data_IF_647771244545
#
_entry.id   IF_647771244545
#
_cell.length_a   1.000
_cell.length_b   1.000
_cell.length_c   1.000
_cell.angle_alpha   90.00
_cell.angle_beta   90.00
_cell.angle_gamma   90.00
#
_symmetry.space_group_name_H-M   'P 1'
#
loop_
_entity.id
_entity.type
_entity.pdbx_description
1 polymer ?
#
# COMPACT_ATOMS: atom_id res chain seq x y z
N UNK A 1 -13.20 -23.52 11.10
CA UNK A 1 -12.20 -23.50 9.79
C UNK A 1 -11.36 -21.75 10.41
N UNK A 2 -10.36 -21.97 10.19
CA UNK A 2 -9.52 -20.31 10.47
C UNK A 2 -10.28 -19.57 10.01
N UNK A 3 -10.37 -18.30 11.11
CA UNK A 3 -10.40 -16.89 10.50
C UNK A 3 -10.36 -16.21 9.11
N UNK A 4 -10.96 -15.89 8.36
CA UNK A 4 -10.65 -15.25 6.88
C UNK A 4 -9.55 -15.89 6.11
N UNK A 5 -10.06 -17.40 6.55
CA UNK A 5 -9.22 -18.13 4.97
C UNK A 5 -9.15 -17.61 3.61
N UNK A 6 -11.23 -17.85 3.55
CA UNK A 6 -11.24 -16.94 2.00
C UNK A 6 -10.76 -15.80 1.52
N UNK A 7 -11.52 -15.02 2.71
CA UNK A 7 -10.92 -13.67 2.12
C UNK A 7 -9.06 -13.44 1.61
N UNK A 8 -8.16 -13.70 2.78
CA UNK A 8 -7.13 -14.29 2.65
C UNK A 8 -6.69 -14.62 1.10
N UNK A 9 -7.50 -16.02 0.54
CA UNK A 9 -7.36 -16.72 -0.74
C UNK A 9 -7.03 -15.76 -1.84
N UNK A 10 -8.68 -14.94 -1.96
CA UNK A 10 -9.30 -14.25 -2.92
C UNK A 10 -8.82 -12.94 -2.98
N UNK A 11 -8.33 -12.12 -2.07
CA UNK A 11 -7.43 -11.68 -1.90
C UNK A 11 -5.81 -11.47 -2.50
N UNK A 12 -5.11 -12.82 -2.02
CA UNK A 12 -3.89 -13.28 -2.70
C UNK A 12 -3.94 -13.46 -3.96
N UNK A 13 -5.07 -14.00 -4.51
CA UNK A 13 -5.08 -14.42 -5.84
C UNK A 13 -5.68 -12.65 -6.56
N UNK A 14 -6.46 -12.07 -6.27
CA UNK A 14 -6.65 -10.65 -6.98
C UNK A 14 -5.49 -9.89 -6.85
N UNK A 15 -4.88 -9.83 -6.26
CA UNK A 15 -3.40 -9.04 -6.45
C UNK A 15 -2.36 -9.66 -6.74
N UNK A 16 -2.49 -11.05 -7.04
CA UNK A 16 -1.58 -11.51 -8.01
C UNK A 16 -1.89 -11.14 -9.47
N UNK A 17 -3.20 -11.29 -9.88
CA UNK A 17 -3.67 -10.77 -11.15
C UNK A 17 -3.11 -9.35 -11.40
N UNK A 18 -3.84 -8.49 -10.46
CA UNK A 18 -3.11 -6.85 -11.35
C UNK A 18 -1.88 -6.68 -10.54
N UNK A 19 -0.82 -7.45 -9.90
CA UNK A 19 0.35 -7.52 -10.04
C UNK A 19 0.71 -7.88 -11.44
N UNK A 20 0.25 -8.97 -11.87
CA UNK A 20 1.02 -9.44 -13.32
C UNK A 20 0.16 -8.31 -14.63
N UNK A 21 -0.54 -7.66 -14.41
CA UNK A 21 -1.54 -6.71 -15.17
C UNK A 21 -0.42 -5.47 -15.47
N UNK A 22 0.10 -5.34 -13.71
CA UNK A 22 0.48 -3.73 -13.74
C UNK A 22 2.23 -4.12 -14.13
N UNK A 23 2.43 -5.37 -14.08
CA UNK A 23 3.74 -5.52 -14.47
C UNK A 23 3.95 -5.19 -16.40
N UNK A 24 3.13 -6.10 -16.74
CA UNK A 24 3.57 -6.47 -18.22
C UNK A 24 2.88 -5.10 -18.77
N UNK A 25 2.09 -4.16 -18.45
CA UNK A 25 1.97 -2.45 -19.53
C UNK A 25 3.15 -1.72 -18.78
N UNK A 26 3.70 -1.72 -18.10
CA UNK A 26 4.46 -1.25 -17.12
C UNK A 26 5.45 0.03 -18.03
N UNK A 27 5.40 -0.70 -19.23
CA UNK A 27 6.81 0.15 -20.26
C UNK A 27 5.71 0.58 -21.22
N UNK A 28 4.72 0.69 -21.19
CA UNK A 28 3.66 0.76 -21.91
C UNK A 28 2.58 1.83 -22.27
N UNK A 29 2.43 1.97 -20.74
CA UNK A 29 1.25 2.77 -20.18
C UNK A 29 1.89 4.08 -20.16
N UNK A 30 1.07 4.67 -20.23
CA UNK A 30 1.47 6.70 -20.09
C UNK A 30 0.80 7.08 -18.98
N UNK A 31 0.93 8.30 -18.46
CA UNK A 31 0.56 9.23 -17.30
C UNK A 31 -0.58 10.07 -17.68
N UNK A 32 -2.04 10.13 -16.78
CA UNK A 32 -2.37 11.42 -17.02
C UNK A 32 -2.46 12.20 -15.60
N UNK A 33 -2.47 13.71 -15.99
CA UNK A 33 -2.83 14.08 -14.65
C UNK A 33 -4.68 14.43 -13.66
N UNK A 34 -4.32 14.14 -12.40
CA UNK A 34 -5.82 14.08 -11.81
C UNK A 34 -5.86 15.47 -11.74
N UNK A 35 -6.87 15.89 -10.90
CA UNK A 35 -6.99 17.36 -10.35
C UNK A 35 -6.21 18.10 -9.81
N UNK A 36 -5.34 17.08 -8.84
CA UNK A 36 -4.59 17.45 -8.11
C UNK A 36 -3.19 17.38 -7.87
N UNK A 37 -2.65 17.35 -9.95
CA UNK A 37 -1.39 17.11 -10.33
C UNK A 37 -0.61 16.14 -10.00
N UNK A 38 -2.14 15.14 -9.26
CA UNK A 38 -0.83 13.90 -9.03
C UNK A 38 -0.81 12.47 -10.49
N UNK A 39 -0.34 11.76 -10.77
CA UNK A 39 -0.16 10.75 -11.90
C UNK A 39 -1.36 10.18 -11.72
N UNK A 40 -2.23 9.51 -13.11
CA UNK A 40 -2.90 8.47 -13.08
C UNK A 40 -2.87 7.92 -14.02
N UNK A 41 -2.77 6.08 -14.35
CA UNK A 41 -2.68 5.51 -15.59
C UNK A 41 -3.65 5.01 -15.96
N UNK A 42 -3.61 3.98 -17.41
CA UNK A 42 -5.14 3.48 -17.54
C UNK A 42 -4.80 1.54 -16.43
N UNK A 43 -3.51 1.17 -16.30
CA UNK A 43 -2.98 0.70 -15.27
C UNK A 43 -3.52 0.56 -13.95
N UNK A 44 -4.07 1.74 -13.59
CA UNK A 44 -4.62 2.48 -12.14
C UNK A 44 -6.10 1.37 -12.15
N UNK A 45 -6.55 2.46 -12.93
CA UNK A 45 -8.09 2.33 -13.14
C UNK A 45 -8.23 0.46 -13.83
N UNK A 46 -7.30 -0.25 -14.70
CA UNK A 46 -7.92 -1.10 -14.45
C UNK A 46 -7.48 -2.43 -13.70
N UNK A 47 -6.74 -2.50 -12.94
CA UNK A 47 -6.05 -2.85 -11.39
C UNK A 47 -7.07 -2.69 -10.60
N UNK A 48 -7.97 -1.82 -10.17
CA UNK A 48 -9.01 -1.26 -9.35
C UNK A 48 -10.07 -2.09 -9.54
N UNK A 49 -10.72 -2.03 -11.03
CA UNK A 49 -11.68 -2.95 -11.63
C UNK A 49 -11.33 -4.50 -11.60
N UNK A 50 -10.11 -5.15 -11.23
CA UNK A 50 -9.82 -6.51 -11.47
C UNK A 50 -10.11 -6.64 -10.03
N UNK A 51 -9.48 -6.08 -9.28
CA UNK A 51 -10.01 -6.01 -7.41
C UNK A 51 -11.26 -6.17 -7.23
N UNK A 52 -11.62 -5.12 -7.39
CA UNK A 52 -13.11 -5.22 -6.90
C UNK A 52 -13.67 -6.10 -7.61
N UNK A 53 -13.89 -6.21 -9.11
CA UNK A 53 -14.30 -7.41 -9.80
C UNK A 53 -14.59 -8.77 -8.50
N UNK A 54 -13.44 -9.61 -8.96
CA UNK A 54 -12.30 -10.40 -7.95
C UNK A 54 -13.37 -10.39 -6.74
N UNK A 55 -12.92 -9.62 -5.74
CA UNK A 55 -13.89 -9.54 -4.34
C UNK A 55 -15.42 -9.22 -4.17
N UNK A 56 -16.21 -8.68 -5.51
CA UNK A 56 -17.54 -8.51 -5.59
C UNK A 56 -18.27 -9.96 -5.63
N UNK A 57 -17.26 -11.13 -6.63
CA UNK A 57 -17.74 -12.79 -6.67
C UNK A 57 -17.60 -13.16 -5.69
N UNK A 58 -16.86 -12.94 -4.43
CA UNK A 58 -16.64 -13.83 -3.29
C UNK A 58 -17.36 -13.23 -2.39
N UNK A 59 -17.58 -11.91 -2.46
CA UNK A 59 -17.95 -10.88 -1.24
C UNK A 59 -19.26 -10.15 -1.91
N UNK A 60 -20.44 -9.99 -2.21
CA UNK A 60 -21.83 -9.73 -3.03
C UNK A 60 -21.94 -8.53 -1.97
N UNK A 61 -21.83 -8.81 -0.91
CA UNK A 61 -22.22 -8.06 0.45
C UNK A 61 -20.93 -6.90 0.56
N UNK A 62 -19.64 -6.64 0.60
CA UNK A 62 -18.90 -6.18 1.04
C UNK A 62 -18.90 -4.70 0.25
N UNK A 63 -18.80 -3.63 1.01
CA UNK A 63 -18.45 -2.27 0.37
C UNK A 63 -17.02 -2.47 -0.09
N UNK A 64 -16.78 -1.06 -0.97
CA UNK A 64 -15.14 -1.04 -1.09
C UNK A 64 -14.52 0.36 -1.10
N UNK A 65 -13.55 0.52 -0.79
CA UNK A 65 -13.02 2.52 -0.87
C UNK A 65 -11.56 2.01 -1.96
N UNK A 66 -11.43 2.40 -2.66
CA UNK A 66 -10.71 2.43 -3.65
C UNK A 66 -10.13 3.93 -3.82
N UNK A 67 -8.30 4.27 -4.22
CA UNK A 67 -8.03 5.53 -4.87
C UNK A 67 -8.74 6.43 -6.00
N UNK A 68 -9.29 5.31 -7.38
CA UNK A 68 -9.65 6.05 -8.33
C UNK A 68 -11.17 5.92 -8.65
N UNK A 69 -11.90 6.77 -9.13
CA UNK A 69 -12.89 6.67 -9.58
C UNK A 69 -13.52 7.33 -11.15
N UNK A 70 -14.44 6.73 -11.93
CA UNK A 70 -14.74 6.69 -13.47
C UNK A 70 -14.54 7.83 -13.98
N UNK A 71 -14.38 9.16 -13.37
CA UNK A 71 -15.13 10.58 -14.53
C UNK A 71 -13.87 10.72 -14.92
N UNK A 72 -13.05 10.64 -14.98
CA UNK A 72 -12.08 11.00 -16.32
C UNK A 72 -12.41 9.41 -17.52
N UNK A 73 -12.84 8.50 -17.46
CA UNK A 73 -12.98 7.44 -18.48
C UNK A 73 -14.12 7.77 -19.21
N UNK A 74 -15.28 8.34 -18.08
CA UNK A 74 -16.37 8.83 -18.83
C UNK A 74 -16.38 9.75 -20.20
N UNK A 75 -15.26 11.09 -20.09
CA UNK A 75 -14.95 12.12 -20.74
C UNK A 75 -13.67 11.77 -21.81
N UNK A 76 -13.42 10.50 -21.54
CA UNK A 76 -12.14 9.85 -22.62
C UNK A 76 -12.69 8.36 -23.26
N UNK A 77 -13.03 8.59 -24.42
CA UNK A 77 -13.01 7.21 -24.94
C UNK A 77 -12.01 5.79 -25.84
N UNK A 78 -10.88 7.04 -25.54
CA UNK A 78 -9.90 6.50 -25.88
C UNK A 78 -9.07 6.06 -24.38
N UNK A 79 -9.19 6.56 -23.59
CA UNK A 79 -8.75 6.01 -22.33
C UNK A 79 -9.68 4.73 -21.58
N UNK A 80 -10.90 5.47 -21.97
CA UNK A 80 -11.72 4.17 -21.29
C UNK A 80 -11.72 3.06 -21.88
N UNK A 81 -11.70 3.13 -23.31
CA UNK A 81 -10.97 1.77 -24.16
C UNK A 81 -9.80 1.29 -23.64
N UNK A 82 -9.19 1.58 -23.63
CA UNK A 82 -7.50 1.34 -23.27
C UNK A 82 -7.90 0.23 -21.86
N UNK A 83 -8.66 0.83 -20.83
CA UNK A 83 -9.27 0.23 -19.68
C UNK A 83 -9.55 -0.63 -19.84
N UNK A 84 -10.64 -0.95 -20.45
CA UNK A 84 -11.35 -2.06 -20.98
C UNK A 84 -10.52 -3.14 -21.25
N UNK A 85 -9.52 -3.24 -22.54
CA UNK A 85 -8.93 -3.92 -23.10
C UNK A 85 -7.94 -4.81 -22.00
N UNK A 86 -7.72 -3.56 -20.98
CA UNK A 86 -6.32 -3.99 -20.05
C UNK A 86 -7.27 -5.11 -18.96
N UNK A 87 -8.41 -4.61 -18.64
CA UNK A 87 -9.37 -5.59 -17.99
C UNK A 87 -9.74 -6.82 -18.02
N UNK A 88 -10.33 -6.49 -19.19
CA UNK A 88 -10.89 -7.85 -19.85
C UNK A 88 -9.88 -8.75 -20.17
N UNK A 89 -8.20 -8.63 -20.29
CA UNK A 89 -7.55 -9.51 -20.56
C UNK A 89 -6.70 -9.61 -19.41
N UNK A 90 -6.66 -9.34 -18.21
CA UNK A 90 -6.41 -9.61 -17.12
C UNK A 90 -6.54 -11.11 -16.51
N UNK A 91 -5.77 -11.88 -16.57
CA UNK A 91 -6.28 -13.62 -15.82
C UNK A 91 -5.06 -14.07 -15.53
N UNK A 92 -5.11 -14.95 -14.42
CA UNK A 92 -3.87 -16.06 -14.19
C UNK A 92 -4.16 -17.12 -14.80
N UNK A 93 -3.07 -18.04 -15.17
CA UNK A 93 -2.61 -18.91 -15.66
C UNK A 93 -3.00 -20.42 -15.42
N UNK A 94 -3.63 -19.93 -14.04
CA UNK A 94 -3.88 -21.47 -13.28
C UNK A 94 -5.66 -21.43 -13.18
N UNK A 95 -5.90 -22.02 -13.85
CA UNK A 95 -7.56 -21.86 -14.47
C UNK A 95 -8.59 -22.15 -13.07
N UNK A 96 -7.38 -22.81 -12.21
CA UNK A 96 -8.37 -23.61 -10.38
C UNK A 96 -8.54 -22.02 -9.99
N UNK A 97 -7.53 -21.44 -10.30
CA UNK A 97 -7.47 -20.16 -9.41
C UNK A 97 -7.87 -19.00 -9.92
N UNK A 98 -8.24 -19.04 -11.06
CA UNK A 98 -8.51 -18.34 -12.36
C UNK A 98 -10.09 -18.36 -11.93
N UNK A 99 -10.77 -19.40 -11.89
CA UNK A 99 -12.41 -20.28 -11.54
C UNK A 99 -12.71 -19.24 -10.58
N UNK A 100 -12.01 -18.89 -9.76
CA UNK A 100 -12.57 -18.56 -8.38
C UNK A 100 -12.80 -16.85 -8.14
N UNK A 101 -12.23 -16.19 -9.26
CA UNK A 101 -12.35 -14.74 -9.11
C UNK A 101 -13.02 -14.43 -10.73
N UNK A 102 -13.34 -13.13 -10.73
CA UNK A 102 -14.35 -12.56 -11.81
C UNK A 102 -13.83 -11.74 -12.51
N UNK A 103 -14.00 -10.74 -13.55
CA UNK A 103 -13.65 -9.73 -14.30
C UNK A 103 -14.80 -9.29 -14.99
N UNK A 104 -14.86 -7.64 -15.09
CA UNK A 104 -15.61 -7.04 -15.89
C UNK A 104 -16.59 -7.56 -16.53
N UNK A 105 -17.95 -7.78 -16.78
CA UNK A 105 -18.38 -7.96 -18.12
C UNK A 105 -18.32 -7.81 -19.46
N UNK A 106 -18.24 -6.08 -19.30
CA UNK A 106 -18.65 -4.87 -20.33
C UNK A 106 -18.25 -3.46 -19.50
N UNK A 107 -17.96 -2.58 -20.74
CA UNK A 107 -17.86 -1.72 -19.90
C UNK A 107 -18.62 -0.34 -19.52
N UNK A 108 -19.93 -0.82 -19.01
CA UNK A 108 -20.74 -0.23 -18.26
C UNK A 108 -20.62 -0.92 -16.47
N UNK A 109 -20.53 -2.16 -16.57
CA UNK A 109 -19.46 -2.91 -15.39
C UNK A 109 -18.43 -2.37 -15.01
N UNK A 110 -17.68 -2.33 -15.91
CA UNK A 110 -16.19 -1.63 -15.64
C UNK A 110 -15.85 -0.03 -15.10
N UNK A 111 -17.31 0.86 -15.36
CA UNK A 111 -17.11 2.00 -14.79
C UNK A 111 -18.18 1.83 -13.57
N UNK A 112 -19.07 1.15 -13.80
CA UNK A 112 -19.95 0.73 -12.11
C UNK A 112 -18.75 0.46 -10.96
N UNK A 113 -18.21 -0.84 -11.15
CA UNK A 113 -16.62 -1.50 -10.40
C UNK A 113 -15.80 -0.34 -9.70
N UNK A 114 -15.41 0.29 -10.71
CA UNK A 114 -14.61 1.48 -10.58
C UNK A 114 -15.40 2.70 -9.72
N UNK A 115 -16.34 2.58 -10.07
CA UNK A 115 -17.11 3.67 -8.91
C UNK A 115 -17.33 3.03 -7.78
N UNK A 116 -17.46 1.88 -7.73
CA UNK A 116 -17.67 1.33 -6.57
C UNK A 116 -16.25 1.39 -5.06
N UNK A 117 -15.30 1.20 -5.67
CA UNK A 117 -14.48 2.34 -5.04
C UNK A 117 -14.46 3.65 -4.87
N UNK A 118 -13.86 4.24 -5.77
CA UNK A 118 -13.65 5.54 -5.85
C UNK A 118 -14.62 6.65 -5.23
N UNK A 119 -16.02 5.98 -5.05
CA UNK A 119 -16.96 6.59 -4.23
C UNK A 119 -17.37 6.42 -2.60
N UNK A 120 -16.47 5.01 -2.28
CA UNK A 120 -16.99 4.31 -1.54
C UNK A 120 -16.72 5.24 0.18
N UNK A 121 -17.06 5.23 1.01
CA UNK A 121 -16.45 6.14 2.33
C UNK A 121 -15.75 4.94 3.66
N UNK A 122 -15.82 4.17 3.29
CA UNK A 122 -15.87 3.20 4.31
C UNK A 122 -16.62 3.44 5.77
N UNK A 123 -16.10 3.25 6.71
CA UNK A 123 -16.52 4.00 8.55
C UNK A 123 -16.86 2.77 9.42
N UNK A 124 -17.44 2.63 10.46
CA UNK A 124 -17.25 2.56 11.76
C UNK A 124 -17.94 1.25 11.88
N UNK A 125 -18.49 0.65 10.69
CA UNK A 125 -19.62 -0.45 11.26
C UNK A 125 -19.24 -1.90 10.00
N UNK A 126 -19.58 -2.60 10.43
CA UNK A 126 -19.28 -3.41 8.82
C UNK A 126 -17.88 -3.93 8.25
N UNK A 127 -17.79 -4.13 6.67
CA UNK A 127 -16.89 -4.87 6.51
C UNK A 127 -16.83 -4.25 4.94
N UNK A 128 -15.71 -3.79 4.78
CA UNK A 128 -15.46 -2.97 3.74
C UNK A 128 -13.61 -3.38 3.06
N UNK A 129 -13.32 -3.16 1.86
CA UNK A 129 -12.18 -3.72 1.19
C UNK A 129 -11.18 -2.28 0.96
N UNK A 130 -10.44 -1.66 1.48
CA UNK A 130 -9.20 -0.60 1.11
C UNK A 130 -8.42 -1.16 0.11
N UNK A 131 -8.23 -0.09 -1.07
CA UNK A 131 -7.39 -0.41 -1.82
C UNK A 131 -6.51 0.51 -2.64
N UNK A 132 -5.42 0.37 -3.01
CA UNK A 132 -4.69 1.06 -3.55
C UNK A 132 -4.34 0.47 -4.82
N UNK A 133 -4.51 0.72 -6.41
CA UNK A 133 -4.20 -0.29 -7.21
C UNK A 133 -2.82 -0.04 -8.02
N UNK A 134 -2.39 0.78 -7.85
CA UNK A 134 -0.69 1.38 -7.36
C UNK A 134 -0.23 2.02 -7.30
N UNK A 135 0.25 1.23 -5.59
CA UNK A 135 1.26 2.72 -4.98
C UNK A 135 2.00 3.16 -5.06
N UNK A 136 2.58 4.41 -5.94
CA UNK A 136 3.34 4.82 -6.35
C UNK A 136 3.42 5.45 -7.83
N UNK A 137 2.36 5.43 -8.39
CA UNK A 137 2.29 6.23 -10.22
C UNK A 137 3.48 6.56 -10.45
N UNK A 138 3.80 7.69 -9.77
CA UNK A 138 5.18 8.27 -10.45
C UNK A 138 6.25 7.31 -10.85
N UNK A 139 6.86 6.76 -9.68
CA UNK A 139 8.02 6.09 -9.27
C UNK A 139 7.21 4.26 -10.58
N UNK A 140 6.45 4.20 -10.73
CA UNK A 140 5.54 2.90 -11.63
C UNK A 140 5.83 3.55 -13.12
N UNK A 141 5.50 4.51 -13.07
CA UNK A 141 5.92 5.33 -14.78
C UNK A 141 7.34 5.37 -15.45
N UNK A 142 7.94 5.75 -13.86
CA UNK A 142 9.75 5.66 -14.61
C UNK A 142 10.44 4.25 -14.19
N UNK A 143 9.75 3.07 -14.04
CA UNK A 143 10.15 1.70 -14.28
C UNK A 143 10.69 1.14 -12.97
N UNK A 144 10.01 2.19 -11.99
CA UNK A 144 10.96 1.96 -10.74
C UNK A 144 9.71 1.46 -9.56
N UNK A 145 10.53 0.90 -8.53
CA UNK A 145 9.04 0.51 -7.42
C UNK A 145 7.47 1.03 -7.32
N UNK A 146 6.94 0.50 -7.11
CA UNK A 146 5.21 0.67 -7.20
C UNK A 146 4.94 -1.01 -6.09
N UNK A 147 3.63 -0.45 -5.81
CA UNK A 147 2.67 -1.97 -5.15
C UNK A 147 1.46 -1.97 -5.92
N UNK A 148 0.82 -3.06 -5.94
CA UNK A 148 -0.37 -3.20 -5.51
C UNK A 148 -1.08 -3.63 -4.15
N UNK A 149 -2.18 -3.08 -3.68
CA UNK A 149 -2.38 -2.95 -2.20
C UNK A 149 -3.81 -3.37 -1.86
N UNK A 150 -3.88 -4.01 -0.72
CA UNK A 150 -5.74 -4.45 -0.74
C UNK A 150 -5.47 -4.63 0.89
N UNK A 151 -6.56 -4.43 1.37
CA UNK A 151 -6.98 -4.88 2.45
C UNK A 151 -8.40 -5.04 3.20
N UNK A 152 -8.73 -5.70 4.11
CA UNK A 152 -9.88 -5.84 4.56
C UNK A 152 -10.23 -5.05 6.02
N UNK A 153 -11.11 -4.61 6.27
CA UNK A 153 -11.53 -3.33 7.47
C UNK A 153 -12.39 -4.15 7.89
N UNK A 154 -13.00 -4.61 9.16
CA UNK A 154 -13.90 -4.66 10.07
C UNK A 154 -14.38 -3.91 11.10
N UNK A 155 -15.10 -3.38 11.12
CA UNK A 155 -15.53 -2.40 12.32
C UNK A 155 -14.63 -1.14 12.45
N UNK A 156 -13.74 -1.10 11.72
CA UNK A 156 -12.45 0.48 11.66
C UNK A 156 -11.36 -0.20 11.84
N UNK A 157 -11.11 -1.58 11.43
CA UNK A 157 -10.08 -2.25 12.03
C UNK A 157 -9.42 -3.22 10.94
N UNK A 158 -8.39 -3.53 10.54
CA UNK A 158 -7.86 -4.69 9.42
C UNK A 158 -7.87 -5.10 9.75
N UNK A 159 -8.37 -6.60 8.92
CA UNK A 159 -8.26 -8.04 9.29
C UNK A 159 -7.41 -8.75 8.40
N UNK A 160 -7.60 -8.47 7.33
CA UNK A 160 -6.49 -8.68 6.13
C UNK A 160 -5.88 -8.21 5.62
N UNK A 161 -4.28 -8.24 5.15
CA UNK A 161 -3.30 -7.02 4.24
C UNK A 161 -2.93 -8.29 3.26
N UNK A 162 -3.16 -7.66 2.10
CA UNK A 162 -2.31 -8.44 0.88
C UNK A 162 -1.52 -7.38 0.35
N UNK A 163 0.07 -7.23 0.01
CA UNK A 163 0.64 -6.31 -0.69
C UNK A 163 1.32 -6.80 -1.96
N UNK A 164 0.92 -6.78 -2.92
CA UNK A 164 1.98 -7.48 -4.06
C UNK A 164 3.01 -6.07 -4.51
N UNK A 165 4.18 -6.44 -4.34
CA UNK A 165 5.64 -5.58 -4.63
C UNK A 165 6.28 -6.63 -6.04
N UNK A 166 5.72 -6.24 -7.09
CA UNK A 166 5.87 -6.90 -8.69
C UNK A 166 7.45 -6.21 -9.12
N UNK A 167 7.83 -4.94 -8.66
CA UNK A 167 9.29 -5.05 -8.75
C UNK A 167 9.91 -4.75 -7.87
N UNK A 168 9.38 -5.86 -6.33
CA UNK A 168 10.87 -5.95 -5.43
C UNK A 168 11.44 -7.32 -5.25
N UNK A 169 13.13 -6.52 -5.76
CA UNK A 169 13.66 -7.85 -5.02
C UNK A 169 14.86 -7.37 -4.08
N UNK A 170 14.78 -7.58 -3.16
CA UNK A 170 15.82 -7.10 -1.74
C UNK A 170 17.27 -7.41 -2.42
N UNK A 171 18.11 -6.49 -2.45
CA UNK A 171 19.55 -7.19 -2.49
C UNK A 171 20.13 -6.82 -1.38
N UNK A 172 20.70 -7.72 -0.93
CA UNK A 172 21.93 -7.35 0.26
C UNK A 172 20.71 -7.41 1.78
N UNK A 173 19.64 -7.49 1.17
CA UNK A 173 18.75 -7.17 2.51
C UNK A 173 18.20 -5.37 2.46
N UNK A 174 18.70 -4.88 1.67
CA UNK A 174 18.04 -3.49 0.89
C UNK A 174 17.62 -3.38 -0.18
N UNK A 175 16.07 -2.32 -0.38
CA UNK A 175 15.28 -1.87 -1.20
C UNK A 175 15.78 -0.56 -1.92
N UNK A 176 15.75 -0.10 -2.74
CA UNK A 176 15.97 1.15 -3.50
C UNK A 176 15.07 0.87 -4.69
N UNK A 177 14.91 2.03 -5.03
CA UNK A 177 13.60 3.13 -5.72
C UNK A 177 13.96 2.01 -7.57
N UNK A 178 15.36 2.14 -7.74
CA UNK A 178 15.68 1.56 -8.92
C UNK A 178 16.16 0.24 -8.79
N UNK A 179 16.58 -0.17 -7.84
CA UNK A 179 16.85 -1.74 -7.89
C UNK A 179 15.66 -2.78 -8.10
N UNK A 180 15.16 -3.15 -9.17
CA UNK A 180 14.17 -3.50 -9.27
C UNK A 180 14.08 -5.22 -9.92
N UNK A 181 13.38 -6.02 -9.76
CA UNK A 181 13.17 -7.47 -10.34
C UNK A 181 12.42 -7.04 -11.94
N UNK A 182 13.37 -7.19 -12.73
CA UNK A 182 13.12 -7.07 -13.95
C UNK A 182 12.63 -7.89 -14.60
N UNK A 183 12.98 -9.44 -14.65
CA UNK A 183 12.55 -10.35 -15.36
C UNK A 183 11.88 -11.24 -14.66
N UNK A 184 11.49 -11.43 -13.01
CA UNK A 184 10.66 -11.96 -12.11
C UNK A 184 8.93 -10.65 -11.81
N UNK A 185 8.51 -11.26 -11.09
CA UNK A 185 7.24 -10.75 -10.78
C UNK A 185 7.20 -10.16 -8.87
N UNK A 186 8.51 -10.10 -8.58
CA UNK A 186 8.82 -10.01 -7.28
C UNK A 186 8.16 -10.55 -6.27
N UNK A 187 7.42 -9.91 -4.78
CA UNK A 187 7.33 -10.69 -3.85
C UNK A 187 5.55 -10.31 -3.60
N UNK A 188 5.15 -10.95 -2.66
CA UNK A 188 4.20 -10.74 -1.97
C UNK A 188 3.87 -10.92 -0.17
N UNK A 189 3.24 -10.26 0.37
CA UNK A 189 3.85 -10.02 1.42
C UNK A 189 2.19 -10.33 2.30
N UNK A 190 1.64 -11.01 3.08
CA UNK A 190 0.03 -11.11 3.83
C UNK A 190 0.20 -11.64 4.92
N UNK A 191 -0.93 -10.64 5.85
CA UNK A 191 -0.97 -10.85 6.65
C UNK A 191 -2.80 -11.01 7.23
N UNK A 192 -2.62 -11.83 8.28
CA UNK A 192 -3.90 -11.70 8.81
C UNK A 192 -4.25 -11.60 10.39
N UNK A 193 -5.35 -10.48 10.89
CA UNK A 193 -5.14 -10.11 12.44
C UNK A 193 -4.66 -11.03 13.19
N UNK A 194 -3.83 -11.51 14.11
CA UNK A 194 -3.58 -12.42 15.07
C UNK A 194 -3.39 -14.04 14.60
N UNK A 195 -2.64 -13.71 13.37
CA UNK A 195 -2.06 -15.04 12.45
C UNK A 195 -0.70 -15.20 12.01
N UNK A 196 -0.02 -13.67 12.34
CA UNK A 196 1.37 -13.33 11.90
C UNK A 196 1.30 -13.25 9.84
N UNK A 197 2.56 -12.97 9.84
CA UNK A 197 2.92 -12.74 8.28
C UNK A 197 3.69 -13.24 7.49
N UNK A 198 2.88 -13.33 6.21
CA UNK A 198 3.61 -14.59 5.64
C UNK A 198 4.70 -13.78 4.14
N UNK A 199 5.37 -14.42 3.65
CA UNK A 199 5.95 -13.62 2.53
C UNK A 199 6.36 -14.51 1.42
N UNK A 200 5.96 -14.69 0.52
CA UNK A 200 6.00 -15.62 -1.09
C UNK A 200 6.62 -14.64 -2.02
N UNK A 201 7.55 -15.27 -3.34
CA UNK A 201 7.54 -15.18 -4.52
C UNK A 201 5.97 -15.05 -5.32
N UNK A 202 5.97 -14.29 -6.14
CA UNK A 202 4.98 -14.16 -7.04
C UNK A 202 5.62 -14.64 -8.33
N UNK A 203 4.72 -15.61 -9.25
CA UNK A 203 5.23 -15.92 -10.74
C UNK A 203 4.00 -15.47 -11.49
N UNK A 204 4.43 -15.44 -12.68
CA UNK A 204 3.52 -15.24 -13.48
C UNK A 204 2.06 -16.62 -14.02
N UNK A 205 2.83 -17.86 -13.11
CA UNK A 205 1.57 -18.72 -13.07
C UNK A 205 1.55 -19.18 -12.14
N UNK A 206 1.73 -18.62 -10.87
CA UNK A 206 1.13 -18.50 -10.04
C UNK A 206 1.71 -18.18 -8.29
N UNK A 207 1.46 -18.52 -7.42
CA UNK A 207 2.12 -17.88 -6.24
C UNK A 207 2.78 -19.12 -5.80
N UNK A 208 4.14 -19.13 -5.39
CA UNK A 208 4.84 -19.99 -4.40
C UNK A 208 4.47 -19.99 -3.03
N UNK A 209 5.00 -21.19 -2.23
CA UNK A 209 4.13 -21.63 -1.04
C UNK A 209 4.99 -20.46 -0.18
N UNK A 210 3.98 -20.01 0.63
CA UNK A 210 3.90 -19.13 1.74
C UNK A 210 5.19 -19.31 2.64
N UNK A 211 5.79 -18.92 3.04
CA UNK A 211 6.49 -18.84 4.37
C UNK A 211 6.21 -17.76 5.52
N UNK A 212 6.33 -18.36 6.72
CA UNK A 212 5.82 -17.82 7.81
C UNK A 212 7.35 -16.48 8.25
N UNK A 213 7.02 -15.27 8.23
CA UNK A 213 8.01 -14.38 8.68
C UNK A 213 7.94 -14.13 9.90
N UNK A 214 8.38 -15.33 10.58
CA UNK A 214 8.53 -15.01 12.21
C UNK A 214 8.94 -14.00 13.19
N UNK A 215 9.66 -13.14 12.42
CA UNK A 215 9.45 -11.57 13.20
C UNK A 215 10.96 -10.96 12.22
N UNK A 216 10.35 -9.92 12.02
CA UNK A 216 11.05 -8.49 11.36
C UNK A 216 12.81 -8.41 12.69
N UNK A 217 13.64 -7.76 12.13
CA UNK A 217 14.94 -8.11 13.45
C UNK A 217 14.73 -6.36 13.92
N UNK A 218 14.70 -7.05 15.24
CA UNK A 218 14.67 -5.47 16.25
C UNK A 218 16.17 -4.67 15.20
N UNK A 219 15.24 -3.49 15.55
CA UNK A 219 16.25 -2.32 15.63
C UNK A 219 16.89 -1.96 16.34
N UNK A 220 18.81 -2.34 15.92
CA UNK A 220 19.63 -2.17 16.71
C UNK A 220 19.67 -0.66 17.76
N UNK A 221 19.62 0.04 17.32
CA UNK A 221 19.99 1.53 18.22
C UNK A 221 19.01 2.60 17.25
N UNK A 222 18.97 3.78 17.96
CA UNK A 222 18.45 5.02 17.21
C UNK A 222 19.78 5.27 16.55
N UNK A 223 20.97 5.62 16.64
CA UNK A 223 21.66 6.30 16.10
C UNK A 223 22.68 5.32 14.98
N UNK A 224 22.03 3.58 15.12
CA UNK A 224 22.51 3.07 13.74
C UNK A 224 21.41 2.83 12.79
N UNK A 225 20.10 3.60 13.26
CA UNK A 225 18.27 3.36 12.27
C UNK A 225 19.00 3.81 11.03
N UNK A 226 18.45 3.22 10.25
CA UNK A 226 17.87 3.36 8.41
C UNK A 226 16.80 3.98 8.53
N UNK A 227 16.68 5.05 8.12
CA UNK A 227 15.11 6.36 8.32
C UNK A 227 14.61 6.19 6.75
N UNK A 228 13.39 5.31 6.59
CA UNK A 228 13.32 5.22 4.98
C UNK A 228 12.06 6.50 4.67
N UNK A 229 12.22 7.26 4.04
CA UNK A 229 11.31 8.57 3.72
C UNK A 229 11.35 9.21 1.80
N UNK A 230 10.62 10.21 1.79
CA UNK A 230 10.48 10.63 0.17
C UNK A 230 10.76 12.07 0.66
N UNK A 231 12.21 12.48 0.89
CA UNK A 231 12.21 14.11 1.36
C UNK A 231 11.95 14.61 0.00
N UNK A 232 11.79 14.35 -1.04
CA UNK A 232 11.47 15.39 -2.05
C UNK A 232 9.87 15.88 -2.13
N UNK A 233 9.10 15.57 -1.02
CA UNK A 233 7.77 15.80 -1.28
C UNK A 233 7.33 16.94 -0.05
N UNK A 234 6.63 17.48 -0.17
CA UNK A 234 6.37 19.08 0.66
C UNK A 234 5.28 18.55 1.51
N UNK A 235 4.76 17.64 1.38
CA UNK A 235 3.56 17.28 2.44
C UNK A 235 3.51 16.82 3.41
N UNK A 236 5.00 17.03 3.91
CA UNK A 236 5.76 16.69 5.31
C UNK A 236 6.65 17.53 5.83
N UNK A 237 6.84 17.93 6.98
CA UNK A 237 8.01 18.79 7.52
C UNK A 237 8.87 17.94 7.62
N UNK A 238 10.01 17.85 6.43
CA UNK A 238 11.25 17.20 6.65
C UNK A 238 12.65 17.90 7.33
N UNK A 239 12.46 19.40 7.60
CA UNK A 239 12.77 20.04 8.70
C UNK A 239 12.91 19.13 9.92
N UNK A 240 11.98 18.81 10.53
CA UNK A 240 11.66 18.73 11.67
C UNK A 240 12.12 17.08 11.93
N UNK A 241 11.98 16.30 11.06
CA UNK A 241 12.25 15.07 10.92
C UNK A 241 13.90 15.16 10.73
N UNK A 242 14.71 15.78 10.29
CA UNK A 242 16.31 15.94 9.84
C UNK A 242 16.69 16.66 11.39
N UNK A 243 16.01 17.52 12.27
CA UNK A 243 16.62 17.50 13.26
C UNK A 243 16.21 16.27 14.23
N UNK A 244 15.33 15.51 14.49
CA UNK A 244 15.29 14.49 15.01
C UNK A 244 16.38 13.60 14.75
N UNK A 245 16.90 13.15 13.47
CA UNK A 245 17.97 11.95 13.09
C UNK A 245 18.95 12.97 13.76
N UNK A 246 19.87 14.05 13.28
CA UNK A 246 20.70 15.05 13.88
C UNK A 246 20.87 14.34 15.40
N UNK A 247 19.52 14.37 16.42
CA UNK A 247 19.44 14.32 18.07
C UNK A 247 20.03 13.47 18.14
N UNK A 248 20.15 12.18 17.45
CA UNK A 248 21.28 10.92 17.60
C UNK A 248 21.55 10.47 16.97
N UNK A 249 22.29 11.20 16.11
CA UNK A 249 23.19 10.73 14.97
C UNK A 249 22.79 10.18 14.05
N UNK A 250 21.50 9.81 13.76
CA UNK A 250 21.53 9.52 12.17
C UNK A 250 21.42 10.18 11.15
N UNK A 251 21.42 9.72 9.65
CA UNK A 251 21.03 10.33 8.89
C UNK A 251 19.83 10.45 8.59
N UNK A 252 19.25 11.67 7.78
CA UNK A 252 17.59 11.71 7.42
C UNK A 252 17.75 12.14 5.93
N UNK A 253 16.82 11.14 4.72
CA UNK A 253 16.80 9.82 5.02
C UNK A 253 18.30 9.14 4.64
N UNK A 254 17.74 7.87 5.09
CA UNK A 254 19.13 6.36 4.32
C UNK A 254 18.25 6.17 3.07
N UNK A 255 16.97 6.17 3.16
CA UNK A 255 16.42 5.47 2.20
C UNK A 255 15.38 6.37 1.32
N UNK A 256 15.81 6.52 0.33
CA UNK A 256 14.39 7.63 -0.13
C UNK A 256 13.35 6.26 -1.41
N UNK A 257 12.27 6.10 -0.92
CA UNK A 257 11.32 5.49 -1.45
C UNK A 257 10.06 6.16 -1.84
N UNK A 258 9.24 6.40 -2.92
CA UNK A 258 8.45 7.17 -2.94
C UNK A 258 6.84 6.36 -2.59
N UNK A 259 6.59 5.23 -3.12
CA UNK A 259 5.56 4.64 -2.72
C UNK A 259 5.29 4.25 -1.02
N UNK A 260 4.57 4.20 -0.63
CA UNK A 260 3.87 4.61 1.14
C UNK A 260 3.93 2.63 1.20
N UNK A 261 4.00 2.53 0.46
CA UNK A 261 3.41 0.46 0.59
C UNK A 261 4.97 -0.23 0.79
N UNK A 262 6.02 0.75 -0.37
CA UNK A 262 7.41 0.08 -0.68
C UNK A 262 7.85 0.44 0.38
N UNK A 263 7.99 1.56 1.03
CA UNK A 263 8.62 2.24 2.78
C UNK A 263 8.35 0.72 3.71
N UNK A 264 7.10 0.45 3.73
CA UNK A 264 6.34 -0.47 4.87
C UNK A 264 7.09 -1.61 4.24
N UNK A 265 7.32 -2.26 3.38
CA UNK A 265 7.67 -3.40 2.28
C UNK A 265 8.99 -3.52 2.27
N UNK A 266 10.10 -2.50 2.81
CA UNK A 266 11.41 -1.92 3.64
C UNK A 266 12.22 -2.17 4.63
N UNK A 267 10.71 -1.73 5.60
CA UNK A 267 10.65 -2.52 6.91
C UNK A 267 10.36 -4.33 7.17
N UNK A 268 9.24 -4.53 6.15
CA UNK A 268 9.58 -6.17 6.58
C UNK A 268 10.75 -6.84 6.23
N UNK A 269 11.05 -6.57 5.05
CA UNK A 269 12.57 -7.57 4.04
C UNK A 269 13.58 -6.98 4.23
N UNK A 270 13.40 -6.08 5.36
CA UNK A 270 15.58 -5.65 5.25
C UNK A 270 15.36 -4.28 4.54
N UNK A 271 16.44 -3.19 4.71
CA UNK A 271 16.59 -2.23 4.58
C UNK A 271 16.19 -0.84 5.66
N UNK A 272 15.34 -0.54 6.31
CA UNK A 272 14.77 0.46 7.04
C UNK A 272 14.58 -0.31 8.54
N UNK A 273 14.63 0.79 9.43
CA UNK A 273 14.32 0.31 10.81
C UNK A 273 12.96 1.42 11.18
N UNK A 274 12.87 2.57 10.82
CA UNK A 274 11.52 3.52 10.60
C UNK A 274 10.88 4.28 9.55
N UNK A 275 10.10 4.37 9.48
CA UNK A 275 9.37 5.94 8.25
C UNK A 275 8.52 7.08 9.61
N UNK A 276 8.53 8.02 9.05
CA UNK A 276 7.71 8.77 9.41
C UNK A 276 7.16 10.00 8.97
N UNK A 277 5.70 10.55 8.96
CA UNK A 277 5.22 11.72 8.01
C UNK A 277 4.66 12.47 9.59
N UNK A 278 5.61 13.66 9.12
CA UNK A 278 5.00 14.84 9.83
C UNK A 278 4.48 15.78 9.06
N UNK A 279 3.01 15.92 9.18
CA UNK A 279 2.06 16.63 8.07
C UNK A 279 2.53 18.37 8.23
N UNK A 280 2.56 18.75 7.11
CA UNK A 280 3.01 20.24 6.49
C UNK A 280 1.84 21.06 6.91
N UNK A 281 0.98 21.05 6.85
CA UNK A 281 -0.41 21.37 7.44
C UNK A 281 -1.58 20.92 7.43
N UNK A 282 -2.79 21.36 8.26
CA UNK A 282 -3.94 20.32 8.77
C UNK A 282 -4.27 20.44 7.67
N UNK A 283 -4.57 21.08 6.31
CA UNK A 283 -4.61 20.33 5.22
C UNK A 283 -4.52 19.39 4.54
N UNK A 284 -3.34 18.98 4.88
CA UNK A 284 -2.29 17.53 4.23
C UNK A 284 -3.81 16.56 4.69
N UNK A 285 -3.95 15.14 3.94
CA UNK A 285 -4.32 14.23 3.86
C UNK A 285 -3.65 13.18 3.70
N UNK A 286 -3.84 11.97 4.94
CA UNK A 286 -3.02 10.47 4.70
C UNK A 286 -4.54 9.76 4.56
N UNK A 287 -4.84 9.07 3.29
CA UNK A 287 -5.71 8.16 3.28
C UNK A 287 -5.31 7.15 3.39
N UNK A 288 -6.57 6.33 3.55
CA UNK A 288 -6.38 5.13 4.29
C UNK A 288 -5.77 3.79 3.05
N UNK A 289 -6.17 3.84 2.00
CA UNK A 289 -5.04 3.18 1.35
C UNK A 289 -3.85 3.44 0.96
N UNK A 290 -3.21 4.39 1.61
CA UNK A 290 -1.56 4.26 1.53
C UNK A 290 -0.90 3.76 2.70
N UNK A 291 -2.04 2.56 3.33
CA UNK A 291 -1.58 2.37 4.55
C UNK A 291 -2.17 0.98 4.65
N UNK A 292 -3.50 0.92 5.01
CA UNK A 292 -4.25 -0.24 5.28
C UNK A 292 -3.45 -1.25 5.05
N UNK A 293 -2.99 -1.82 4.00
CA UNK A 293 -2.80 -2.94 3.19
C UNK A 293 -1.37 -3.29 4.21
N UNK A 294 -0.81 -2.42 4.26
CA UNK A 294 1.00 -3.04 4.79
C UNK A 294 1.30 -2.89 6.16
N UNK A 295 0.16 -1.81 7.08
CA UNK A 295 0.65 -1.80 8.16
C UNK A 295 -0.22 -2.55 9.20
N UNK A 296 -1.03 -3.46 8.70
CA UNK A 296 -1.76 -4.71 9.16
C UNK A 296 -0.32 -5.87 9.25
N UNK A 297 0.22 -5.77 8.13
CA UNK A 297 1.47 -6.40 7.70
C UNK A 297 2.53 -6.02 8.84
N UNK A 298 3.03 -5.27 8.73
CA UNK A 298 3.98 -4.80 9.72
C UNK A 298 3.87 -4.98 10.90
N UNK A 299 2.50 -5.29 11.66
CA UNK A 299 2.21 -5.04 12.82
C UNK A 299 1.98 -6.30 13.32
N UNK A 300 1.58 -7.60 12.78
CA UNK A 300 1.83 -8.87 12.78
C UNK A 300 3.19 -9.41 12.37
N UNK A 301 4.31 -8.88 11.79
CA UNK A 301 5.46 -9.15 11.94
C UNK A 301 6.33 -8.51 12.99
N UNK A 302 5.85 -8.06 14.10
CA UNK A 302 6.45 -7.49 15.32
C UNK A 302 6.54 -5.71 15.26
N UNK A 303 6.47 -5.18 14.55
CA UNK A 303 6.44 -3.84 13.90
C UNK A 303 5.57 -3.11 14.75
N UNK A 304 5.40 -1.59 15.03
CA UNK A 304 4.80 -0.52 15.43
C UNK A 304 4.16 0.46 14.45
N UNK A 305 2.56 0.73 14.69
CA UNK A 305 2.49 2.01 13.49
C UNK A 305 1.39 2.49 14.59
N UNK A 306 1.73 3.97 14.92
CA UNK A 306 1.00 4.75 15.43
C UNK A 306 0.59 6.10 14.96
N UNK A 307 0.11 6.91 15.44
CA UNK A 307 0.28 8.69 15.14
C UNK A 307 1.92 8.80 16.02
N UNK A 308 1.52 10.32 15.91
CA UNK A 308 2.84 11.45 16.77
C UNK A 308 1.88 11.86 17.74
N UNK A 309 0.71 11.31 18.50
CA UNK A 309 0.24 11.50 19.50
C UNK A 309 0.36 9.89 20.09
N UNK A 310 0.87 8.32 19.65
CA UNK A 310 0.83 7.52 20.12
C UNK A 310 -0.51 6.83 19.78
N UNK A 311 -1.46 7.17 19.39
CA UNK A 311 -2.45 7.10 18.91
C UNK A 311 -2.42 5.33 17.61
N UNK A 312 -3.41 4.47 17.81
CA UNK A 312 -3.60 3.52 16.75
C UNK A 312 -4.00 4.44 15.45
N UNK A 313 -4.17 3.87 14.34
CA UNK A 313 -4.42 4.34 13.10
C UNK A 313 -6.09 4.30 13.10
N UNK A 314 -7.21 4.91 12.64
CA UNK A 314 -8.13 5.00 12.84
C UNK A 314 -8.55 4.94 11.52
N UNK A 315 -8.84 3.41 11.27
CA UNK A 315 -9.64 3.23 9.86
C UNK A 315 -11.17 3.52 9.88
N UNK A 316 -11.53 4.08 10.56
CA UNK A 316 -13.50 3.86 10.99
C UNK A 316 -13.38 5.53 10.81
N UNK A 317 -12.42 5.78 10.51
CA UNK A 317 -12.72 8.07 10.03
C UNK A 317 -13.08 8.33 8.61
N UNK A 318 -13.60 7.55 7.92
CA UNK A 318 -13.74 7.35 6.67
C UNK A 318 -12.63 7.01 5.43
N UNK A 319 -12.71 8.15 4.40
CA UNK A 319 -11.63 7.55 3.17
C UNK A 319 -10.28 8.03 3.67
N UNK A 320 -9.73 9.11 4.57
CA UNK A 320 -8.93 9.38 5.77
C UNK A 320 -8.53 9.48 6.69
N UNK A 321 -7.12 9.43 7.60
CA UNK A 321 -7.16 9.11 8.77
C UNK A 321 -7.24 10.64 9.17
N UNK A 322 -8.32 11.27 9.38
CA UNK A 322 -8.42 12.46 9.84
C UNK A 322 -8.28 12.75 11.30
N UNK A 323 -8.40 11.85 11.80
CA UNK A 323 -8.37 11.56 13.64
C UNK A 323 -7.08 11.01 13.98
N UNK A 324 -6.39 11.01 12.74
CA UNK A 324 -4.32 10.98 13.19
C UNK A 324 -3.80 11.98 13.17
N UNK A 325 -2.67 12.48 13.66
CA UNK A 325 -1.82 13.11 13.97
C UNK A 325 -0.43 12.75 13.23
N UNK A 326 -0.50 12.98 12.03
CA UNK A 326 0.83 12.36 11.38
C UNK A 326 0.51 10.37 11.55
N UNK A 327 2.00 10.19 11.19
CA UNK A 327 2.14 8.52 10.88
C UNK A 327 3.83 8.28 11.65
N UNK A 328 4.15 7.29 12.64
CA UNK A 328 5.07 6.61 12.93
C UNK A 328 5.02 5.22 12.52
N UNK A 329 5.94 4.51 11.78
CA UNK A 329 5.80 3.46 11.50
C UNK A 329 7.13 2.69 11.95
N UNK A 330 7.52 1.87 12.59
CA UNK A 330 8.78 1.83 12.98
C UNK A 330 8.46 -0.28 13.62
N UNK A 331 10.46 -0.43 13.45
CA UNK A 331 10.17 -1.94 13.84
C UNK A 331 10.47 -2.11 15.82
N UNK A 332 10.32 -3.27 16.06
CA UNK A 332 10.38 -3.33 17.59
C UNK A 332 11.64 -2.95 17.71
N UNK A 333 11.33 -2.52 19.57
CA UNK A 333 12.47 -1.54 20.12
C UNK A 333 13.07 0.07 20.07
N UNK A 334 12.48 0.35 18.80
CA UNK A 334 12.91 1.57 18.93
C UNK A 334 11.86 2.63 18.74
N UNK A 335 10.34 2.40 18.87
CA UNK A 335 9.01 3.20 18.42
C UNK A 335 8.74 3.94 19.41
N UNK A 336 8.97 3.76 20.81
CA UNK A 336 8.95 4.49 21.52
C UNK A 336 9.37 5.92 22.02
N UNK A 337 11.19 5.32 21.46
CA UNK A 337 12.25 6.71 21.65
C UNK A 337 11.85 7.49 20.43
N UNK A 338 11.22 7.13 19.34
CA UNK A 338 11.57 7.99 18.10
C UNK A 338 10.07 9.14 18.43
N UNK A 339 9.27 8.67 19.12
CA UNK A 339 7.82 9.34 19.56
C UNK A 339 8.39 10.48 20.49
N UNK A 340 8.70 9.54 21.11
CA UNK A 340 9.48 11.13 22.40
C UNK A 340 9.94 12.23 21.92
N UNK A 341 10.86 11.07 20.64
CA UNK A 341 11.83 12.43 20.88
C UNK A 341 10.74 13.37 19.36
N UNK A 342 10.34 13.08 18.55
CA UNK A 342 9.90 13.66 17.90
C UNK A 342 8.48 14.85 18.78
N UNK A 343 7.99 14.35 19.42
CA UNK A 343 7.33 15.01 20.72
C UNK A 343 7.91 16.23 21.31
N UNK A 344 9.30 16.21 21.90
CA UNK A 344 9.91 17.21 22.11
C UNK A 344 9.82 18.35 20.85
N UNK A 345 10.47 17.69 19.60
CA UNK A 345 10.77 18.42 18.83
C UNK A 345 9.39 19.09 18.15
N UNK A 346 8.37 18.59 18.56
CA UNK A 346 7.27 19.12 17.76
C UNK A 346 6.67 20.24 18.80
N UNK A 347 6.38 20.01 20.43
CA UNK A 347 6.50 21.20 21.31
C UNK A 347 7.55 22.39 21.21
N UNK A 348 8.59 21.96 20.78
CA UNK A 348 9.77 22.87 20.99
C UNK A 348 9.40 24.09 19.15
N UNK A 349 8.84 23.54 18.36
CA UNK A 349 8.59 24.19 17.24
C UNK A 349 6.71 25.15 17.26
N UNK A 350 5.79 24.21 17.95
CA UNK A 350 4.85 25.17 18.72
C UNK A 350 5.10 26.36 19.84
N UNK A 351 6.05 26.39 19.96
CA UNK A 351 6.32 27.33 20.88
C UNK A 351 7.63 28.69 20.48
N UNK A 352 7.59 28.79 18.89
CA UNK A 352 8.03 29.47 18.54
C UNK A 352 7.06 30.49 17.55
#
# INVERSE_FOLDING_TARGET
MASYTRERQIAELAVLRASILTKRVQSTVSGISKADDSPVTAADFAAQAVLISALRKAFPGDAFVGEEDSSALREDDALKQRVWELASNAHLENPDDEALLASPENVDELLEVIDLGGRGQGGKKGRFWVMDPIDGTATFLKGEQYAVSLALVEDGREVVGVLGCANLKPVDGKVAESTIDKDGLGLMLTAVRGQGTTIRKMEFNGLQPAQPLDSIAKASSLADSQIINYSSGSTSRHDLITKLADSFGAKFPNIELYSSHIRYAALLVGGGDFQLRVPSSSSVRMYIWDHAGAQLILTEAGGKVTDLDGKEMDFAAGRDLNQNNGLLAAREGIHGAVLEGMGKILAEDASR
#
